data_IF_764928988074
#
_entry.id   IF_764928988074
#
_cell.length_a   1.000
_cell.length_b   1.000
_cell.length_c   1.000
_cell.angle_alpha   90.00
_cell.angle_beta   90.00
_cell.angle_gamma   90.00
#
_symmetry.space_group_name_H-M   'P 1'
#
loop_
_entity.id
_entity.type
_entity.pdbx_description
1 polymer ?
#
# COMPACT_ATOMS: atom_id res chain seq x y z
N UNK A 1 -29.59 16.05 -14.48
CA UNK A 1 -28.86 15.09 -14.48
C UNK A 1 -29.45 14.18 -12.52
N UNK A 2 -30.15 13.24 -12.23
CA UNK A 2 -30.29 13.21 -10.95
C UNK A 2 -29.63 11.53 -10.96
N UNK A 3 -27.77 11.57 -9.85
CA UNK A 3 -27.68 10.73 -10.02
C UNK A 3 -28.50 9.80 -9.06
N UNK A 4 -28.45 8.14 -9.74
CA UNK A 4 -28.86 7.79 -8.99
C UNK A 4 -28.85 7.32 -7.18
N UNK A 5 -29.08 7.14 -6.30
CA UNK A 5 -28.51 6.70 -5.18
C UNK A 5 -28.26 5.84 -5.04
N UNK A 6 -28.18 4.66 -5.85
CA UNK A 6 -27.17 3.99 -5.99
C UNK A 6 -25.82 3.97 -6.68
N UNK A 7 -25.67 4.77 -7.74
CA UNK A 7 -24.28 5.53 -8.28
C UNK A 7 -23.71 6.08 -7.35
N UNK A 8 -24.28 6.72 -6.54
CA UNK A 8 -23.16 7.43 -5.27
C UNK A 8 -22.96 5.97 -4.58
N UNK A 9 -23.30 5.46 -3.94
CA UNK A 9 -22.82 4.28 -2.79
C UNK A 9 -22.12 3.51 -3.52
N UNK A 10 -21.96 2.89 -4.70
CA UNK A 10 -21.14 2.67 -5.67
C UNK A 10 -19.66 3.47 -5.97
N UNK A 11 -19.81 4.52 -6.44
CA UNK A 11 -18.90 5.68 -6.27
C UNK A 11 -18.00 5.41 -4.68
N UNK A 12 -18.95 5.57 -3.86
CA UNK A 12 -18.32 5.88 -1.74
C UNK A 12 -17.56 4.21 -1.89
N UNK A 13 -18.02 3.70 -2.14
CA UNK A 13 -16.85 2.02 -2.26
C UNK A 13 -15.92 1.90 -3.12
N UNK A 14 -15.80 2.82 -4.13
CA UNK A 14 -14.85 2.75 -5.03
C UNK A 14 -13.65 3.52 -3.99
N UNK A 15 -14.24 4.40 -3.53
CA UNK A 15 -13.33 5.20 -2.94
C UNK A 15 -12.68 4.87 -1.49
N UNK A 16 -12.95 3.43 -0.76
CA UNK A 16 -12.12 3.19 0.59
C UNK A 16 -10.98 2.69 0.59
N UNK A 17 -10.37 2.22 -0.39
CA UNK A 17 -8.97 2.13 -0.67
C UNK A 17 -8.18 3.58 -0.54
N UNK A 18 -8.49 4.62 -0.76
CA UNK A 18 -8.02 5.94 -0.91
C UNK A 18 -8.35 6.49 0.29
N UNK A 19 -9.58 6.29 1.12
CA UNK A 19 -9.71 6.29 2.67
C UNK A 19 -9.44 6.14 3.28
N UNK A 20 -8.99 4.36 3.67
CA UNK A 20 -7.85 3.62 4.08
C UNK A 20 -6.50 4.36 4.12
N UNK A 21 -5.85 4.69 3.37
CA UNK A 21 -4.87 5.24 2.92
C UNK A 21 -4.16 6.23 3.26
N UNK A 22 -5.34 7.18 3.43
CA UNK A 22 -5.28 8.39 3.89
C UNK A 22 -5.10 8.43 5.37
N UNK A 23 -6.11 7.53 6.06
CA UNK A 23 -6.65 7.71 7.09
C UNK A 23 -5.39 6.94 8.15
N UNK A 24 -4.63 5.89 7.41
CA UNK A 24 -3.29 5.79 7.77
C UNK A 24 -2.39 6.96 8.19
N UNK A 25 -2.45 7.04 6.75
CA UNK A 25 -1.27 8.13 6.96
C UNK A 25 -1.57 9.30 7.98
N UNK A 26 -2.57 10.07 8.33
CA UNK A 26 -3.17 11.21 9.24
C UNK A 26 -2.35 10.79 10.59
N UNK A 27 -3.29 9.30 10.81
CA UNK A 27 -2.69 8.55 12.27
C UNK A 27 -1.33 8.64 12.72
N UNK A 28 -0.65 8.32 11.69
CA UNK A 28 0.73 7.80 11.44
C UNK A 28 1.26 6.33 12.12
N UNK A 29 0.02 5.79 11.36
CA UNK A 29 -0.13 3.85 11.69
C UNK A 29 0.57 3.70 10.14
N UNK A 30 1.03 4.07 9.49
CA UNK A 30 1.65 3.37 8.54
C UNK A 30 2.13 2.16 8.82
N UNK A 31 2.92 2.09 9.66
CA UNK A 31 3.50 0.98 10.19
C UNK A 31 2.77 0.77 11.89
N UNK A 32 2.47 -0.37 12.01
CA UNK A 32 1.91 -0.89 12.84
C UNK A 32 2.80 -1.87 13.79
N UNK A 33 3.32 -0.97 14.53
CA UNK A 33 4.73 -1.60 15.28
C UNK A 33 4.17 -2.10 17.01
N UNK A 34 4.30 -3.03 17.20
CA UNK A 34 3.91 -4.03 18.23
C UNK A 34 5.59 -4.33 19.13
N UNK A 35 5.51 -4.71 20.33
CA UNK A 35 6.97 -5.01 20.71
C UNK A 35 7.60 -6.34 20.04
N UNK A 36 6.84 -6.93 19.52
CA UNK A 36 6.97 -8.18 18.66
C UNK A 36 7.17 -8.23 17.26
N UNK A 37 6.09 -7.52 16.57
CA UNK A 37 6.28 -7.78 15.14
C UNK A 37 6.25 -6.13 14.19
N UNK A 38 6.24 -6.00 13.51
CA UNK A 38 6.35 -4.79 13.24
C UNK A 38 5.52 -4.78 11.45
N UNK A 39 4.35 -3.86 10.85
CA UNK A 39 4.23 -4.26 9.69
C UNK A 39 3.59 -3.38 8.99
N UNK A 40 4.41 -3.05 7.48
CA UNK A 40 4.21 -1.65 6.70
C UNK A 40 2.70 -1.78 6.30
N UNK A 41 1.86 -1.37 6.60
CA UNK A 41 0.60 -1.73 5.80
C UNK A 41 0.16 -0.67 4.46
N UNK A 42 0.56 0.38 4.17
CA UNK A 42 1.08 1.28 3.10
C UNK A 42 1.01 0.14 2.45
N UNK A 43 2.53 -0.51 2.59
CA UNK A 43 3.11 -1.40 0.90
C UNK A 43 2.13 -2.19 0.83
N UNK A 44 1.40 -3.08 1.74
CA UNK A 44 0.17 -4.12 1.66
C UNK A 44 -0.70 -3.42 0.58
N UNK A 45 -1.67 -2.35 1.14
CA UNK A 45 -2.64 -1.10 0.22
C UNK A 45 -1.94 -1.05 -1.05
N UNK A 46 -1.40 0.04 -1.30
CA UNK A 46 -0.82 0.50 -2.73
C UNK A 46 -0.54 -1.07 -3.47
N UNK A 47 0.38 -2.08 -3.04
CA UNK A 47 0.82 -3.15 -3.73
C UNK A 47 -0.78 -4.14 -4.41
N UNK A 48 -1.42 -3.95 -3.43
CA UNK A 48 -3.00 -5.04 -3.96
C UNK A 48 -3.99 -4.36 -4.56
N UNK A 49 -4.17 -2.97 -4.24
CA UNK A 49 -4.91 -2.26 -5.30
C UNK A 49 -4.25 -1.92 -6.43
N UNK A 50 -3.00 -1.51 -6.37
CA UNK A 50 -2.92 -1.29 -7.93
C UNK A 50 -2.95 -2.67 -8.75
N UNK A 51 -2.36 -3.61 -7.98
CA UNK A 51 -2.34 -5.05 -8.96
C UNK A 51 -4.04 -5.17 -9.26
N UNK A 52 -5.10 -5.02 -8.30
CA UNK A 52 -6.38 -5.29 -8.56
C UNK A 52 -7.37 -4.41 -9.62
N UNK A 53 -7.00 -2.91 -8.93
CA UNK A 53 -7.60 -2.07 -9.40
C UNK A 53 -7.07 -0.42 -9.66
N UNK A 54 -5.92 -0.33 -10.49
CA UNK A 54 -4.82 0.60 -10.46
C UNK A 54 -6.08 2.09 -10.69
N UNK A 55 -6.86 2.39 -11.06
CA UNK A 55 -7.99 3.51 -11.53
C UNK A 55 -8.45 3.99 -9.91
N UNK A 56 -8.50 3.13 -8.87
CA UNK A 56 -8.53 3.54 -8.02
C UNK A 56 -7.73 4.27 -6.57
N UNK A 57 -6.65 3.98 -7.03
CA UNK A 57 -5.47 4.83 -6.66
C UNK A 57 -4.74 5.37 -7.46
N UNK A 58 -4.22 6.95 -7.60
CA UNK A 58 -4.04 7.84 -8.57
C UNK A 58 -2.52 7.84 -8.01
N UNK A 59 -2.17 8.27 -8.77
CA UNK A 59 -0.19 8.35 -8.01
C UNK A 59 0.10 9.56 -7.70
N UNK A 60 -0.67 10.55 -7.63
CA UNK A 60 -1.54 12.28 -7.04
C UNK A 60 -1.92 11.22 -5.78
N UNK A 61 -2.48 10.88 -5.56
CA UNK A 61 -3.40 10.41 -3.79
C UNK A 61 -1.89 9.91 -3.04
N UNK A 62 -0.90 8.75 -3.88
CA UNK A 62 -0.04 7.82 -3.21
C UNK A 62 1.20 8.53 -2.92
N UNK A 63 1.10 9.44 -3.65
CA UNK A 63 1.94 10.87 -3.61
C UNK A 63 1.68 11.52 -1.91
N UNK A 64 0.72 12.02 -2.52
CA UNK A 64 0.80 13.09 -1.02
C UNK A 64 -0.31 12.74 0.03
N UNK A 65 -0.01 10.79 -0.09
CA UNK A 65 -0.69 10.37 1.21
C UNK A 65 1.04 9.89 1.93
N UNK A 66 2.16 9.66 1.47
CA UNK A 66 3.37 9.68 1.08
C UNK A 66 3.96 10.86 2.33
N UNK A 67 3.88 12.03 1.47
CA UNK A 67 3.74 13.27 1.99
C UNK A 67 3.29 13.47 3.67
N UNK A 68 2.18 13.58 3.71
CA UNK A 68 1.78 13.45 4.61
C UNK A 68 2.42 12.39 5.89
N UNK A 69 2.27 11.09 5.74
CA UNK A 69 3.48 10.23 6.89
C UNK A 69 4.53 10.78 6.86
N UNK A 70 4.97 11.19 5.66
CA UNK A 70 6.32 11.54 6.17
C UNK A 70 6.51 12.89 7.27
N UNK A 71 5.64 13.82 7.31
CA UNK A 71 5.38 15.23 8.22
C UNK A 71 4.98 14.38 9.53
N UNK A 72 4.42 13.08 9.79
CA UNK A 72 3.65 12.87 10.51
C UNK A 72 4.53 12.43 11.40
N UNK A 73 5.80 11.68 10.66
CA UNK A 73 6.49 10.75 11.09
C UNK A 73 7.66 11.33 11.27
N UNK A 74 7.76 12.72 11.01
CA UNK A 74 9.52 13.43 11.34
C UNK A 74 10.07 12.63 10.30
N UNK A 75 9.87 12.28 9.62
CA UNK A 75 10.53 11.48 8.69
C UNK A 75 11.23 12.62 7.34
N UNK A 76 12.69 12.68 6.47
CA UNK A 76 12.86 13.28 5.81
C UNK A 76 11.72 13.38 4.70
N UNK A 77 11.31 14.87 4.22
CA UNK A 77 9.83 15.08 3.20
C UNK A 77 10.63 14.20 1.74
N UNK A 78 9.56 13.22 1.46
CA UNK A 78 9.93 12.65 -0.16
C UNK A 78 10.03 11.28 0.45
N UNK A 79 10.15 10.85 1.21
CA UNK A 79 11.24 9.15 2.22
C UNK A 79 10.03 8.59 1.68
N UNK A 80 8.63 8.55 2.44
CA UNK A 80 7.52 7.87 2.04
C UNK A 80 7.17 8.10 1.01
N UNK A 81 6.82 8.91 0.14
CA UNK A 81 6.09 9.24 -1.11
C UNK A 81 7.54 8.59 -1.99
N UNK A 82 8.08 8.82 -1.99
CA UNK A 82 9.26 7.95 -3.34
C UNK A 82 8.65 6.12 -3.05
N UNK A 83 8.85 6.16 -1.67
CA UNK A 83 8.97 4.30 -1.29
C UNK A 83 7.34 4.06 -1.98
N UNK A 84 6.31 4.87 -1.43
CA UNK A 84 5.55 4.52 -1.79
C UNK A 84 4.68 4.37 -3.51
N UNK A 85 5.50 5.45 -4.46
CA UNK A 85 5.54 5.29 -5.70
C UNK A 85 6.39 4.44 -6.14
N UNK A 86 7.07 3.83 -5.42
CA UNK A 86 7.99 2.52 -6.02
C UNK A 86 7.04 1.60 -6.03
N UNK A 87 6.51 1.41 -4.64
CA UNK A 87 5.38 0.09 -4.42
C UNK A 87 4.65 -0.05 -5.54
N UNK A 88 4.25 1.01 -5.67
CA UNK A 88 3.22 1.49 -7.34
C UNK A 88 3.58 1.26 -8.17
N UNK A 89 4.39 1.77 -8.59
CA UNK A 89 4.98 1.22 -10.35
C UNK A 89 5.23 0.32 -10.17
N UNK A 90 6.71 -0.82 -9.05
CA UNK A 90 6.23 -2.14 -9.29
C UNK A 90 5.46 -3.16 -10.13
N UNK A 91 4.32 -2.62 -8.83
CA UNK A 91 3.08 -3.39 -9.20
C UNK A 91 2.85 -3.41 -10.12
N UNK A 92 2.29 -2.01 -11.05
CA UNK A 92 2.04 -2.23 -12.52
C UNK A 92 2.57 -2.83 -13.47
N UNK A 93 4.14 -2.60 -12.75
CA UNK A 93 4.80 -3.53 -13.76
C UNK A 93 4.80 -5.03 -13.63
N UNK A 94 4.26 -5.98 -12.81
CA UNK A 94 4.65 -7.04 -12.02
C UNK A 94 2.90 -7.07 -13.28
N UNK A 95 2.00 -6.42 -12.27
CA UNK A 95 0.64 -6.96 -13.05
C UNK A 95 0.80 -6.90 -14.91
N UNK A 96 1.28 -6.16 -15.82
CA UNK A 96 1.72 -6.18 -17.15
C UNK A 96 2.11 -7.54 -17.20
N UNK A 97 3.08 -8.10 -16.63
CA UNK A 97 4.18 -9.29 -17.33
C UNK A 97 3.42 -10.38 -16.09
N UNK A 98 2.25 -10.64 -15.01
CA UNK A 98 1.71 -11.87 -15.26
C UNK A 98 0.40 -11.71 -15.27
N UNK A 99 0.30 -12.82 -16.24
CA UNK A 99 -1.33 -13.60 -16.95
C UNK A 99 -2.11 -14.32 -15.76
N UNK A 100 -1.82 -14.79 -14.82
CA UNK A 100 -2.51 -15.13 -13.62
C UNK A 100 -1.95 -14.93 -12.11
N UNK A 101 -2.98 -13.79 -11.50
CA UNK A 101 -3.43 -13.23 -10.28
C UNK A 101 -3.71 -14.05 -9.45
N UNK A 102 -3.39 -15.01 -8.87
CA UNK A 102 -3.73 -15.99 -7.88
C UNK A 102 -2.80 -15.70 -6.50
N UNK A 103 -3.41 -15.83 -5.27
CA UNK A 103 -2.67 -15.27 -3.97
C UNK A 103 -1.46 -16.06 -4.13
N UNK A 104 -0.76 -17.12 -4.26
CA UNK A 104 0.79 -17.53 -4.06
C UNK A 104 1.12 -16.37 -5.06
N UNK A 105 1.00 -16.28 -6.33
CA UNK A 105 1.89 -15.61 -7.64
C UNK A 105 1.88 -13.73 -6.97
N UNK A 106 0.94 -13.59 -6.09
CA UNK A 106 0.71 -12.30 -5.91
C UNK A 106 1.75 -12.04 -4.50
N UNK A 107 1.85 -12.67 -3.46
CA UNK A 107 2.29 -13.47 -2.43
C UNK A 107 3.70 -13.15 -2.96
N UNK A 108 4.45 -14.34 -3.56
CA UNK A 108 5.41 -14.43 -4.20
C UNK A 108 6.33 -13.24 -5.04
N UNK A 109 5.55 -12.28 -6.11
CA UNK A 109 5.85 -11.53 -6.49
C UNK A 109 5.85 -10.41 -5.57
N UNK A 110 5.53 -10.11 -4.57
CA UNK A 110 5.87 -9.13 -3.33
C UNK A 110 7.18 -9.25 -2.46
N UNK A 111 7.77 -9.99 -2.52
CA UNK A 111 9.34 -10.53 -2.26
C UNK A 111 10.20 -9.49 -3.02
N UNK A 112 10.23 -8.96 -4.05
CA UNK A 112 11.38 -8.28 -4.90
C UNK A 112 10.40 -7.32 -4.50
N UNK A 113 9.27 -6.45 -4.50
CA UNK A 113 8.80 -5.24 -4.24
C UNK A 113 9.32 -4.55 -2.77
N UNK A 114 9.37 -5.36 -1.91
CA UNK A 114 9.41 -5.26 -0.33
C UNK A 114 11.48 -4.72 -0.54
N UNK A 115 12.12 -5.54 -1.17
CA UNK A 115 13.47 -5.58 -1.51
C UNK A 115 13.98 -4.34 -2.12
N UNK A 116 13.18 -4.25 -3.01
CA UNK A 116 13.66 -2.92 -3.46
C UNK A 116 13.04 -1.23 -3.14
N UNK A 117 12.06 -1.52 -2.25
CA UNK A 117 11.91 -0.68 -1.49
C UNK A 117 12.85 -0.23 -1.13
N UNK A 118 12.84 -0.86 -0.01
CA UNK A 118 13.54 -0.93 1.58
C UNK A 118 14.83 -0.88 0.97
N UNK A 119 15.67 -0.89 -0.58
CA UNK A 119 16.70 -0.49 -0.65
C UNK A 119 16.94 0.97 -1.44
N UNK A 120 15.82 1.21 -1.52
CA UNK A 120 15.63 2.83 -1.68
C UNK A 120 15.54 3.72 -0.89
N UNK A 121 14.24 3.23 0.56
CA UNK A 121 14.41 3.51 1.47
C UNK A 121 15.21 3.46 2.53
N UNK A 122 16.53 2.64 2.79
CA UNK A 122 17.65 3.14 2.95
C UNK A 122 18.79 3.81 2.47
N UNK A 123 18.48 3.87 1.12
CA UNK A 123 19.28 5.12 0.21
C UNK A 123 18.87 6.42 0.76
N UNK A 124 18.02 6.76 0.83
CA UNK A 124 17.67 8.20 0.85
C UNK A 124 17.77 8.73 2.37
N UNK A 125 17.08 7.74 3.70
CA UNK A 125 17.93 7.67 5.33
C UNK A 125 19.44 7.91 4.47
N UNK A 126 20.36 7.46 4.29
CA UNK A 126 21.81 7.30 4.43
C UNK A 126 22.20 8.58 3.88
N UNK A 127 21.68 9.35 2.91
CA UNK A 127 21.87 10.34 2.10
C UNK A 127 21.03 11.51 2.78
N UNK A 128 20.39 11.55 3.74
CA UNK A 128 19.54 11.96 4.83
C UNK A 128 20.16 12.50 5.87
N UNK A 129 21.44 11.68 6.32
CA UNK A 129 21.85 11.38 7.67
C UNK A 129 21.10 10.95 8.64
N UNK A 130 19.52 10.06 8.41
CA UNK A 130 18.74 9.92 9.82
C UNK A 130 19.23 8.96 10.30
N UNK A 131 19.37 8.58 11.00
CA UNK A 131 19.18 7.30 12.30
C UNK A 131 18.70 6.07 11.73
N UNK A 132 19.73 5.31 11.06
CA UNK A 132 18.46 4.41 10.65
C UNK A 132 19.06 2.80 11.58
N UNK A 133 17.97 1.92 11.41
CA UNK A 133 18.17 0.91 12.42
C UNK A 133 17.73 -0.19 11.54
N UNK A 134 18.96 -0.93 11.21
CA UNK A 134 18.69 -2.01 10.05
C UNK A 134 17.97 -3.61 10.85
N UNK A 135 17.98 -3.47 12.01
CA UNK A 135 17.52 -4.87 12.56
C UNK A 135 15.70 -4.85 12.90
N UNK A 136 14.88 -3.08 12.42
CA UNK A 136 14.04 -2.74 13.13
C UNK A 136 13.39 -3.01 11.04
N UNK A 137 13.98 -2.33 9.92
CA UNK A 137 13.87 -2.23 8.15
C UNK A 137 13.72 -3.94 8.32
N UNK A 138 14.85 -4.75 8.36
CA UNK A 138 15.04 -5.72 8.22
C UNK A 138 13.76 -6.86 8.98
N UNK A 139 13.48 -6.29 10.29
CA UNK A 139 12.17 -7.13 10.80
C UNK A 139 10.66 -6.73 10.43
N UNK A 140 10.36 -5.38 9.80
CA UNK A 140 9.60 -5.14 9.37
C UNK A 140 8.99 -5.85 8.14
N UNK A 141 10.09 -5.66 7.27
CA UNK A 141 9.74 -6.36 5.94
C UNK A 141 9.35 -8.01 6.46
N UNK A 142 10.12 -8.47 6.94
CA UNK A 142 9.67 -10.20 7.30
C UNK A 142 7.77 -10.00 7.30
N UNK A 143 7.90 -9.52 8.97
CA UNK A 143 6.57 -9.61 9.06
C UNK A 143 5.60 -8.55 8.36
N UNK A 144 5.95 -7.49 7.24
CA UNK A 144 4.59 -6.91 6.14
C UNK A 144 4.84 -8.66 4.89
N UNK A 145 5.75 -8.96 4.81
CA UNK A 145 5.57 -10.14 3.76
C UNK A 145 4.45 -11.10 4.49
N UNK A 146 4.93 -11.67 5.41
CA UNK A 146 4.01 -13.06 6.35
C UNK A 146 2.59 -12.28 6.56
N UNK A 147 2.18 -11.54 6.90
CA UNK A 147 0.98 -10.64 6.64
C UNK A 147 0.05 -10.46 5.60
N UNK A 148 0.68 -10.28 4.63
CA UNK A 148 0.32 -10.36 3.34
C UNK A 148 -0.95 -10.92 2.78
N UNK A 149 -0.54 -12.59 3.09
CA UNK A 149 -2.04 -13.32 2.63
C UNK A 149 -3.21 -13.13 3.59
N UNK A 150 -2.93 -12.63 4.71
CA UNK A 150 -4.13 -11.94 5.51
C UNK A 150 -4.97 -11.26 5.51
N UNK A 151 -4.06 -10.15 5.00
CA UNK A 151 -4.46 -8.31 4.31
C UNK A 151 -4.93 -9.11 3.25
N UNK A 152 -4.25 -9.48 2.29
CA UNK A 152 -5.41 -10.13 0.80
C UNK A 152 -6.77 -10.71 0.65
N UNK A 153 -7.22 -11.44 2.02
CA UNK A 153 -8.19 -11.62 2.48
C UNK A 153 -9.11 -10.84 2.40
N UNK A 154 -8.97 -10.17 3.47
CA UNK A 154 -9.92 -9.03 3.81
C UNK A 154 -10.23 -8.39 3.01
N UNK A 155 -9.03 -7.90 2.00
CA UNK A 155 -9.27 -6.75 0.81
C UNK A 155 -10.08 -7.52 -0.27
N UNK A 156 -9.59 -8.65 -0.28
CA UNK A 156 -10.40 -9.46 -1.43
C UNK A 156 -12.10 -9.82 -1.34
N UNK A 157 -12.32 -10.05 0.00
CA UNK A 157 -13.79 -9.81 0.87
C UNK A 157 -14.26 -8.04 0.22
N UNK A 158 -13.93 -7.54 0.67
CA UNK A 158 -14.29 -5.99 0.51
C UNK A 158 -14.26 -6.24 -0.91
N UNK A 159 -13.31 -6.50 -1.92
CA UNK A 159 -13.83 -5.83 -3.37
C UNK A 159 -14.67 -6.80 -4.14
N UNK A 160 -14.78 -8.24 -3.53
CA UNK A 160 -16.23 -8.94 -3.54
C UNK A 160 -17.42 -8.48 -3.28
N UNK A 161 -17.66 -7.45 -2.22
CA UNK A 161 -19.03 -6.69 -1.32
C UNK A 161 -19.21 -5.71 -2.72
N UNK A 162 -17.95 -5.04 -2.80
CA UNK A 162 -18.40 -3.94 -4.17
C UNK A 162 -18.83 -4.64 -5.29
N UNK A 163 -18.07 -5.58 -5.79
CA UNK A 163 -18.74 -5.81 -7.24
C UNK A 163 -19.89 -6.86 -6.91
N UNK A 164 -20.77 -7.79 -6.08
CA UNK A 164 -22.07 -8.28 -6.03
C UNK A 164 -23.05 -6.88 -6.10
N UNK A 165 -22.74 -5.92 -5.50
CA UNK A 165 -24.04 -4.86 -5.23
C UNK A 165 -23.51 -3.93 -6.70
N UNK A 166 -22.83 -4.32 -7.20
CA UNK A 166 -22.83 -3.38 -8.76
C UNK A 166 -23.55 -4.17 -9.84
N UNK A 167 -23.78 -5.94 -9.84
CA UNK A 167 -24.53 -6.61 -10.47
C UNK A 167 -26.24 -6.25 -9.96
N UNK A 168 -26.43 -6.22 -8.67
CA UNK A 168 -27.50 -6.05 -8.20
C UNK A 168 -28.48 -5.09 -8.40
#
# INVERSE_FOLDING_TARGET
MAFSFREIKLKFFELIPLFLLFFISLNGNSIIDFKFFSINVHYIIIYYWVLKQPQTLGYGFIFLSGIITDVVLGLPIGTSALTLLVVAGVAVYIRTVTVRVTLFSDWMTFIPVLLIVNFIYFIVLYFSNYPINYFYLFKNSIFTFVFYPFLWVIFRMLLNFTKLRSHA
#
